data_IF_412280970262
#
_entry.id   IF_412280970262
#
_cell.length_a   1.000
_cell.length_b   1.000
_cell.length_c   1.000
_cell.angle_alpha   90.00
_cell.angle_beta   90.00
_cell.angle_gamma   90.00
#
_symmetry.space_group_name_H-M   'P 1'
#
loop_
_entity.id
_entity.type
_entity.pdbx_description
1 polymer ?
#
# COMPACT_ATOMS: atom_id res chain seq x y z
N UNK A 1 -5.98 12.32 0.83
CA UNK A 1 -6.85 10.85 1.11
C UNK A 1 -5.87 10.42 2.22
N UNK A 2 -6.01 9.31 2.98
CA UNK A 2 -5.39 8.48 3.55
C UNK A 2 -4.30 7.71 2.49
N UNK A 3 -2.94 7.83 3.17
CA UNK A 3 -1.72 6.86 1.79
C UNK A 3 -1.96 5.46 2.24
N UNK A 4 -2.64 4.79 3.54
CA UNK A 4 -2.54 3.36 3.41
C UNK A 4 -3.67 3.11 2.69
N UNK A 5 -4.65 3.43 2.45
CA UNK A 5 -6.24 3.48 1.76
C UNK A 5 -5.84 3.50 0.42
N UNK A 6 -5.13 4.29 -0.09
CA UNK A 6 -4.12 4.51 -1.30
C UNK A 6 -3.82 3.24 -1.80
N UNK A 7 -2.95 2.83 -1.38
CA UNK A 7 -2.05 2.09 -1.10
C UNK A 7 -2.50 0.65 -1.16
N UNK A 8 -3.98 0.38 -0.33
CA UNK A 8 -5.06 -0.97 -0.34
C UNK A 8 -5.27 -0.96 -1.80
N UNK A 9 -6.08 0.19 -2.06
CA UNK A 9 -6.31 0.70 -3.28
C UNK A 9 -5.69 0.22 -4.93
N UNK A 10 -4.74 0.24 -4.44
CA UNK A 10 -3.61 -0.06 -6.02
C UNK A 10 -3.40 -1.78 -5.52
N UNK A 11 -3.14 -1.96 -4.39
CA UNK A 11 -3.25 -3.66 -4.26
C UNK A 11 -3.99 -4.57 -4.88
N UNK A 12 -5.31 -3.72 -4.83
CA UNK A 12 -6.94 -4.42 -5.24
C UNK A 12 -7.10 -3.74 -6.68
N UNK A 13 -6.24 -3.59 -7.22
CA UNK A 13 -6.58 -3.21 -8.94
C UNK A 13 -6.48 -4.40 -9.56
N UNK A 14 -8.23 -4.81 -9.74
CA UNK A 14 -7.54 -5.78 -10.79
C UNK A 14 -6.87 -5.65 -12.29
N UNK A 15 -7.35 -4.40 -12.78
CA UNK A 15 -6.36 -3.93 -14.16
C UNK A 15 -5.05 -4.26 -13.82
N UNK A 16 -4.23 -3.99 -12.41
CA UNK A 16 -2.46 -4.01 -12.05
C UNK A 16 -2.60 -5.26 -11.65
N UNK A 17 -1.92 -6.17 -12.97
CA UNK A 17 -1.34 -7.45 -12.48
C UNK A 17 0.22 -7.36 -12.30
N UNK A 18 0.36 -7.82 -11.19
CA UNK A 18 1.41 -8.08 -10.12
C UNK A 18 2.29 -9.33 -10.64
N UNK A 19 3.71 -9.41 -10.38
CA UNK A 19 4.17 -10.39 -11.25
C UNK A 19 4.07 -11.59 -10.33
N UNK A 20 3.93 -13.02 -11.05
CA UNK A 20 3.26 -13.91 -10.00
C UNK A 20 4.24 -14.14 -9.50
N UNK A 21 5.64 -14.13 -9.22
CA UNK A 21 6.43 -14.30 -8.33
C UNK A 21 6.30 -13.53 -6.96
N UNK A 22 5.03 -12.23 -6.71
CA UNK A 22 5.34 -11.35 -5.47
C UNK A 22 3.52 -11.30 -5.11
N UNK A 23 2.80 -11.70 -5.46
CA UNK A 23 1.84 -11.99 -5.87
C UNK A 23 1.54 -12.58 -4.43
N UNK A 24 1.51 -13.67 -3.62
CA UNK A 24 1.59 -14.01 -2.27
C UNK A 24 1.93 -13.14 -1.47
N UNK A 25 2.75 -12.45 -1.36
CA UNK A 25 3.53 -11.06 -0.56
C UNK A 25 2.79 -9.85 -0.89
N UNK A 26 2.61 -9.32 -2.16
CA UNK A 26 1.58 -8.44 -2.28
C UNK A 26 0.09 -8.47 -1.60
N UNK A 27 -0.38 -9.81 -1.32
CA UNK A 27 -1.16 -9.95 -0.54
C UNK A 27 -1.22 -10.17 1.31
N UNK A 28 0.06 -10.22 1.68
CA UNK A 28 0.78 -10.12 2.84
C UNK A 28 0.56 -8.82 3.85
N UNK A 29 1.10 -8.17 2.71
CA UNK A 29 1.42 -6.75 2.64
C UNK A 29 0.29 -5.71 2.67
N UNK A 30 -0.53 -6.26 1.53
CA UNK A 30 -2.37 -5.49 2.18
C UNK A 30 -3.04 -5.67 3.40
N UNK A 31 -2.94 -6.99 3.46
CA UNK A 31 -3.40 -7.37 4.76
C UNK A 31 -2.93 -6.81 5.86
N UNK A 32 -2.35 -6.21 6.17
CA UNK A 32 -1.38 -5.56 7.24
C UNK A 32 -1.62 -4.19 7.21
N UNK A 33 -1.70 -3.16 5.79
CA UNK A 33 -2.36 -2.16 5.80
C UNK A 33 -4.10 -2.15 5.72
N UNK A 34 -4.13 -2.89 6.00
CA UNK A 34 -5.95 -3.25 6.38
C UNK A 34 -5.72 -3.07 7.61
N UNK A 35 -5.36 -4.04 8.32
CA UNK A 35 -5.13 -4.22 9.92
C UNK A 35 -4.28 -2.69 10.56
N UNK A 36 -3.01 -1.87 9.51
CA UNK A 36 -3.18 -0.70 10.26
C UNK A 36 -4.01 0.15 10.11
N UNK A 37 -5.14 0.21 9.28
CA UNK A 37 -6.30 1.46 9.09
C UNK A 37 -6.77 1.63 10.63
N UNK A 38 -6.98 0.62 11.29
CA UNK A 38 -7.80 0.56 12.07
C UNK A 38 -6.50 1.28 13.60
N UNK A 39 -5.49 0.92 13.57
CA UNK A 39 -4.46 1.67 14.72
C UNK A 39 -4.53 3.08 13.95
N UNK A 40 -4.21 3.68 13.02
CA UNK A 40 -4.74 4.81 11.99
C UNK A 40 -5.81 5.55 12.67
N UNK A 41 -6.77 4.92 12.42
CA UNK A 41 -8.24 5.77 12.92
C UNK A 41 -8.47 5.80 14.04
N UNK A 42 -7.88 5.00 14.85
CA UNK A 42 -7.77 5.22 16.29
C UNK A 42 -6.55 6.60 16.77
N UNK A 43 -5.61 7.10 16.29
CA UNK A 43 -4.73 7.69 16.01
C UNK A 43 -5.49 8.75 16.07
N UNK A 44 -6.12 9.18 14.98
CA UNK A 44 -6.56 10.49 14.15
C UNK A 44 -7.83 10.67 15.28
N UNK A 45 -8.73 9.83 15.75
CA UNK A 45 -9.89 10.40 16.79
C UNK A 45 -9.61 10.04 18.38
N UNK A 46 -8.35 10.24 18.73
CA UNK A 46 -8.26 10.56 19.77
C UNK A 46 -7.95 11.93 20.28
N UNK A 47 -8.23 11.93 21.72
CA UNK A 47 -8.36 13.79 21.37
C UNK A 47 -6.75 13.90 22.00
N UNK A 48 -6.15 12.90 22.60
CA UNK A 48 -4.79 13.31 23.41
C UNK A 48 -3.12 12.45 22.87
N UNK A 49 -2.14 13.04 22.94
CA UNK A 49 -1.46 12.75 22.30
C UNK A 49 -0.69 11.18 23.06
N UNK A 50 -1.37 11.44 24.50
CA UNK A 50 -0.81 10.33 25.07
C UNK A 50 -1.47 8.78 24.62
N UNK A 51 -2.64 8.60 24.38
CA UNK A 51 -3.85 7.31 23.57
C UNK A 51 -3.00 7.45 22.55
N UNK A 52 -2.76 8.65 21.47
CA UNK A 52 -2.33 8.29 19.53
C UNK A 52 -0.46 7.86 20.16
N UNK A 53 0.46 7.95 21.35
CA UNK A 53 1.59 7.74 21.26
C UNK A 53 1.77 5.83 21.65
N UNK A 54 0.77 5.52 22.36
CA UNK A 54 0.60 4.35 23.07
C UNK A 54 -0.16 3.39 22.13
N UNK A 55 -0.69 3.97 20.98
CA UNK A 55 -1.35 2.92 19.84
C UNK A 55 -0.99 1.75 19.60
N UNK A 56 -1.04 0.67 19.05
CA UNK A 56 -1.12 -0.70 19.17
C UNK A 56 -1.04 -0.47 17.65
N UNK A 57 0.00 -0.87 16.99
CA UNK A 57 0.53 -1.17 15.69
C UNK A 57 0.27 -2.67 15.35
N UNK A 58 -0.61 -3.18 14.71
CA UNK A 58 -0.48 -4.95 13.95
C UNK A 58 1.30 -5.54 13.92
N UNK A 59 1.20 -6.79 14.63
CA UNK A 59 2.94 -7.13 14.37
C UNK A 59 3.06 -7.28 12.74
N UNK A 60 3.92 -6.48 12.12
CA UNK A 60 4.63 -6.72 11.06
C UNK A 60 5.59 -7.71 10.70
N UNK A 61 5.81 -8.58 11.40
CA UNK A 61 7.24 -9.40 11.02
C UNK A 61 6.83 -10.30 9.58
N UNK A 62 5.35 -10.56 9.58
CA UNK A 62 5.12 -11.09 8.58
C UNK A 62 5.36 -10.20 7.26
N UNK A 63 4.78 -8.72 7.12
CA UNK A 63 4.71 -7.89 6.08
C UNK A 63 6.16 -7.20 5.62
N UNK A 64 7.27 -7.44 7.15
CA UNK A 64 8.37 -6.82 6.60
C UNK A 64 9.20 -7.65 5.49
N UNK A 65 8.78 -9.45 6.30
CA UNK A 65 9.58 -10.23 4.99
C UNK A 65 8.96 -10.53 3.88
N UNK A 66 8.05 -10.41 3.59
CA UNK A 66 7.04 -10.56 2.15
C UNK A 66 7.56 -8.75 1.61
N UNK A 67 7.88 -7.74 2.01
CA UNK A 67 8.63 -6.93 1.93
C UNK A 67 9.79 -6.91 1.03
N UNK A 68 10.57 -7.98 2.01
CA UNK A 68 11.67 -7.80 1.50
C UNK A 68 12.12 -8.84 0.58
N UNK A 69 11.01 -9.64 0.20
CA UNK A 69 11.23 -10.97 -0.89
C UNK A 69 10.64 -10.49 -1.81
N UNK A 70 9.88 -9.24 -2.01
CA UNK A 70 9.11 -8.83 -3.37
C UNK A 70 10.18 -8.13 -4.16
N UNK A 71 11.71 -7.53 -3.16
CA UNK A 71 12.65 -6.76 -3.29
C UNK A 71 13.50 -8.08 -3.90
N UNK A 72 13.65 -8.72 -3.27
CA UNK A 72 14.65 -9.67 -3.74
C UNK A 72 14.10 -10.57 -5.36
N UNK A 73 12.76 -10.68 -5.58
CA UNK A 73 12.53 -10.86 -6.56
C UNK A 73 11.98 -10.00 -7.38
N UNK A 74 12.22 -8.74 -7.58
CA UNK A 74 12.20 -7.50 -8.22
C UNK A 74 13.68 -7.12 -8.81
N UNK A 75 14.58 -8.15 -7.95
CA UNK A 75 16.19 -7.16 -8.19
C UNK A 75 15.78 -5.86 -7.39
N UNK A 76 15.37 -5.55 -6.81
CA UNK A 76 15.92 -3.99 -5.92
C UNK A 76 16.62 -4.29 -5.39
N UNK A 77 17.31 -3.13 -5.12
CA UNK A 77 18.64 -2.96 -3.72
C UNK A 77 18.04 -3.13 -2.08
N UNK A 78 19.06 -3.54 -1.42
CA UNK A 78 18.48 -3.82 -0.23
C UNK A 78 18.37 -2.25 0.67
N UNK A 79 19.08 -1.62 -0.34
CA UNK A 79 19.13 -0.17 0.88
C UNK A 79 17.65 0.45 0.08
N UNK A 80 16.34 0.67 0.97
CA UNK A 80 15.11 1.26 0.60
C UNK A 80 15.29 3.08 0.06
N UNK A 81 16.32 3.56 0.39
CA UNK A 81 16.08 4.89 0.70
C UNK A 81 17.31 5.38 -1.08
N UNK A 82 18.42 4.48 -1.13
CA UNK A 82 18.63 4.21 -2.35
C UNK A 82 18.01 3.91 -3.40
N UNK A 83 17.25 3.26 -3.69
CA UNK A 83 16.03 2.55 -4.24
C UNK A 83 14.89 3.55 -4.69
N UNK A 84 14.79 3.82 -4.11
CA UNK A 84 13.27 5.09 -3.68
C UNK A 84 13.78 6.18 -4.12
N UNK A 85 14.93 6.40 -4.80
CA UNK A 85 15.34 7.35 -5.72
C UNK A 85 14.51 7.86 -6.91
N UNK A 86 13.88 9.19 -7.49
CA UNK A 86 12.92 8.59 -8.98
C UNK A 86 11.69 7.94 -8.77
N UNK A 87 11.47 7.45 -8.04
CA UNK A 87 10.33 6.45 -7.61
C UNK A 87 9.08 7.35 -6.11
N UNK A 88 9.49 8.46 -6.09
CA UNK A 88 8.59 9.03 -4.95
C UNK A 88 7.52 8.97 -5.55
N UNK A 89 6.81 9.56 -6.74
CA UNK A 89 6.04 10.03 -7.53
C UNK A 89 5.20 8.98 -8.10
N UNK A 90 5.85 7.69 -8.33
CA UNK A 90 5.30 6.40 -9.03
C UNK A 90 3.84 5.92 -8.69
N UNK A 91 3.51 6.22 -7.64
CA UNK A 91 2.20 6.28 -7.04
C UNK A 91 1.30 6.93 -7.84
N UNK A 92 1.56 8.17 -7.67
CA UNK A 92 0.75 9.02 -8.06
C UNK A 92 -0.27 8.69 -9.85
N UNK A 93 1.00 8.35 -10.71
CA UNK A 93 0.81 7.97 -11.97
C UNK A 93 -0.35 6.98 -11.96
N UNK A 94 0.00 5.23 -11.27
CA UNK A 94 -0.79 4.83 -11.21
C UNK A 94 -2.07 5.19 -10.66
N UNK A 95 -2.33 5.76 -9.82
CA UNK A 95 -3.59 6.41 -9.44
C UNK A 95 -4.33 6.99 -10.35
N UNK A 96 -3.66 7.99 -11.28
CA UNK A 96 -4.29 8.92 -12.11
C UNK A 96 -4.35 7.93 -13.46
N UNK A 97 -4.15 6.58 -13.65
CA UNK A 97 -4.41 5.72 -14.54
C UNK A 97 -5.65 5.06 -14.56
N UNK A 98 -5.83 4.56 -13.05
CA UNK A 98 -6.66 3.55 -12.13
C UNK A 98 -7.87 4.81 -12.20
N UNK A 99 -8.20 6.04 -11.69
CA UNK A 99 -9.12 7.14 -12.01
C UNK A 99 -9.89 7.18 -13.20
N UNK A 100 -9.00 7.35 -14.86
CA UNK A 100 -8.91 7.47 -16.00
C UNK A 100 -9.72 6.19 -16.49
N UNK A 101 -9.32 5.29 -16.13
CA UNK A 101 -10.12 3.66 -16.23
C UNK A 101 -12.01 3.66 -15.90
N UNK A 102 -11.73 3.94 -14.76
CA UNK A 102 -12.46 4.13 -13.75
C UNK A 102 -13.81 4.79 -14.67
N UNK A 103 -13.50 6.48 -14.78
CA UNK A 103 -14.28 7.32 -15.23
C UNK A 103 -14.47 6.95 -16.74
N UNK A 104 -13.63 6.18 -17.69
CA UNK A 104 -14.25 5.44 -18.55
C UNK A 104 -14.76 4.17 -18.93
N UNK A 105 -15.18 3.18 -17.89
CA UNK A 105 -15.86 2.53 -17.94
C UNK A 105 -16.89 2.71 -17.21
N UNK A 106 -17.50 3.91 -15.79
CA UNK A 106 -18.73 4.12 -15.74
C UNK A 106 -19.84 5.18 -17.04
N UNK A 107 -18.60 5.79 -18.10
CA UNK A 107 -19.01 6.35 -19.47
C UNK A 107 -19.76 5.37 -20.04
N UNK A 108 -19.43 4.04 -20.07
CA UNK A 108 -19.70 3.00 -21.08
C UNK A 108 -21.06 2.55 -20.50
N UNK A 109 -21.22 2.22 -19.29
CA UNK A 109 -22.58 1.89 -18.69
C UNK A 109 -23.41 3.11 -18.45
N UNK A 110 -23.67 4.38 -19.53
CA UNK A 110 -24.34 5.20 -19.59
C UNK A 110 -25.50 5.03 -20.65
#
# INVERSE_FOLDING_TARGET
MDSVRVQIELFDDEYHLWPDEVSDEITVLRDFDIAALGTLSSIVNTPDYQTAYYAVWPDGTESQAAAQEVRYQLGLGADTEATCVDYQDAHVGLIAEKQEREAQLAAQDE
#
